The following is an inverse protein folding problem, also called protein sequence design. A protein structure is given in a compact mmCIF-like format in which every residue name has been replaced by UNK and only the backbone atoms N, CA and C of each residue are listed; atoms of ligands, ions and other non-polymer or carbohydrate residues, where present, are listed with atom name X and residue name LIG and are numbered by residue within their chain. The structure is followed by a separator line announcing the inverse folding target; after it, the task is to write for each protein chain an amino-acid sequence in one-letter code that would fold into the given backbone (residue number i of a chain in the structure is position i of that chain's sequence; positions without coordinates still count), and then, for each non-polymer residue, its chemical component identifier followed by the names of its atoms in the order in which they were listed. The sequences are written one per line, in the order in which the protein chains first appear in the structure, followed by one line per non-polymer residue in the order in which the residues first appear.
data_IF_305582609629
#
_entry.id   IF_305582609629
#
_cell.length_a   1.000
_cell.length_b   1.000
_cell.length_c   1.000
_cell.angle_alpha   90.00
_cell.angle_beta   90.00
_cell.angle_gamma   90.00
#
_symmetry.space_group_name_H-M   'P 1'
#
loop_
_entity.id
_entity.type
_entity.pdbx_description
1 polymer ?
#
# COMPACT_ATOMS: atom_id res chain seq x y z
N UNK A 1 39.66 -36.06 4.14
CA UNK A 1 38.46 -36.71 3.64
C UNK A 1 37.45 -36.03 3.04
N UNK A 2 37.73 -34.60 2.85
CA UNK A 2 36.89 -33.70 2.08
C UNK A 2 37.36 -34.32 0.72
N UNK A 3 37.61 -33.68 0.15
CA UNK A 3 38.14 -33.96 -1.32
C UNK A 3 37.47 -35.64 -1.78
N UNK A 4 37.21 -36.66 -0.81
CA UNK A 4 36.44 -37.79 -1.36
C UNK A 4 34.99 -37.78 -1.33
N UNK A 5 34.50 -36.67 -0.84
CA UNK A 5 33.29 -36.67 -0.59
C UNK A 5 32.65 -35.95 -1.81
N UNK A 6 33.46 -34.54 -2.42
CA UNK A 6 33.07 -34.27 -3.58
C UNK A 6 33.64 -34.89 -4.53
N UNK A 7 34.42 -35.54 -4.61
CA UNK A 7 34.57 -36.40 -5.79
C UNK A 7 33.61 -37.22 -6.04
N UNK A 8 32.73 -37.90 -5.11
CA UNK A 8 32.11 -39.13 -4.98
C UNK A 8 30.74 -38.20 -5.76
N UNK A 9 30.70 -37.22 -5.20
CA UNK A 9 29.43 -36.29 -5.67
C UNK A 9 29.13 -36.04 -6.86
N UNK A 10 30.46 -35.95 -7.28
CA UNK A 10 30.70 -35.07 -8.97
C UNK A 10 30.30 -36.51 -9.71
N UNK A 11 31.03 -37.55 -9.29
CA UNK A 11 30.78 -38.84 -10.31
C UNK A 11 29.39 -38.86 -10.31
N UNK A 12 28.47 -38.93 -8.98
CA UNK A 12 26.89 -39.67 -9.13
C UNK A 12 26.20 -38.18 -10.07
N UNK A 13 26.56 -37.22 -9.73
CA UNK A 13 25.94 -36.31 -10.66
C UNK A 13 25.73 -36.06 -12.24
N UNK A 14 27.34 -36.67 -12.66
CA UNK A 14 28.04 -36.74 -14.00
C UNK A 14 27.48 -38.23 -14.71
N UNK A 15 27.28 -38.91 -13.69
CA UNK A 15 26.98 -40.46 -14.52
C UNK A 15 24.99 -40.97 -14.60
N UNK A 16 24.15 -39.80 -13.75
CA UNK A 16 22.75 -39.97 -13.52
C UNK A 16 22.33 -39.29 -14.40
N UNK A 17 20.95 -39.92 -14.91
CA UNK A 17 20.61 -38.76 -15.90
C UNK A 17 19.63 -37.71 -15.37
N UNK A 18 18.54 -37.25 -15.76
CA UNK A 18 18.27 -35.93 -15.32
C UNK A 18 17.45 -35.70 -13.90
N UNK A 19 16.02 -36.81 -14.02
CA UNK A 19 15.74 -36.90 -12.53
C UNK A 19 16.70 -37.44 -11.72
N UNK A 20 17.91 -38.35 -11.84
CA UNK A 20 18.91 -38.68 -10.91
C UNK A 20 19.31 -37.41 -10.11
N UNK A 21 19.87 -36.60 -11.18
CA UNK A 21 20.74 -35.56 -11.04
C UNK A 21 19.98 -34.44 -9.97
N UNK A 22 18.59 -34.17 -10.09
CA UNK A 22 17.71 -34.08 -9.11
C UNK A 22 17.59 -33.91 -8.37
N UNK A 23 18.20 -35.52 -7.91
CA UNK A 23 17.59 -35.46 -6.63
C UNK A 23 18.69 -36.00 -5.38
N UNK A 24 19.67 -35.98 -6.30
CA UNK A 24 21.02 -35.77 -5.89
C UNK A 24 21.22 -34.36 -5.70
N UNK A 25 20.92 -33.14 -6.64
CA UNK A 25 20.81 -31.39 -5.53
C UNK A 25 19.97 -31.13 -4.33
N UNK A 26 19.25 -32.29 -4.54
CA UNK A 26 17.73 -32.05 -3.32
C UNK A 26 18.58 -32.74 -1.98
N UNK A 27 19.15 -33.74 -2.19
CA UNK A 27 20.26 -34.34 -0.98
C UNK A 27 21.25 -33.27 -0.81
N UNK A 28 22.09 -32.49 -1.88
CA UNK A 28 22.99 -32.02 -1.64
C UNK A 28 22.63 -30.17 -0.72
N UNK A 29 21.20 -29.70 -1.20
CA UNK A 29 20.82 -28.59 -0.77
C UNK A 29 19.91 -28.84 0.75
N UNK A 30 20.05 -29.99 1.22
CA UNK A 30 19.77 -30.54 2.97
C UNK A 30 21.33 -30.34 3.31
N UNK A 31 22.31 -30.58 2.32
CA UNK A 31 23.39 -30.50 3.48
C UNK A 31 24.84 -29.43 3.55
N UNK A 32 24.12 -28.49 2.32
CA UNK A 32 25.03 -27.45 2.41
C UNK A 32 25.25 -26.45 2.91
N UNK A 33 24.58 -26.54 4.38
CA UNK A 33 24.52 -25.12 5.54
C UNK A 33 26.30 -26.03 6.45
N UNK A 34 26.00 -27.23 6.37
CA UNK A 34 27.38 -27.56 6.95
C UNK A 34 28.97 -27.98 6.05
N UNK A 35 28.39 -28.62 4.56
CA UNK A 35 29.43 -29.05 3.94
C UNK A 35 29.71 -28.20 2.94
N UNK A 36 29.04 -26.83 2.85
CA UNK A 36 29.70 -25.57 2.09
C UNK A 36 31.22 -25.55 1.52
N UNK A 37 32.33 -25.64 2.43
CA UNK A 37 33.56 -25.46 1.85
C UNK A 37 33.82 -26.71 0.65
N UNK A 38 33.17 -27.81 0.81
CA UNK A 38 33.19 -29.19 -0.14
C UNK A 38 32.34 -29.10 -1.21
N UNK A 39 31.38 -28.44 -1.47
CA UNK A 39 30.39 -27.94 -2.24
C UNK A 39 30.84 -26.66 -3.05
N UNK A 40 31.51 -25.74 -2.63
CA UNK A 40 32.27 -24.79 -3.38
C UNK A 40 33.07 -25.22 -4.18
N UNK A 41 33.89 -26.28 -3.98
CA UNK A 41 35.17 -27.28 -4.68
C UNK A 41 33.95 -27.53 -6.28
N UNK A 42 32.87 -27.40 -6.28
CA UNK A 42 32.43 -28.22 -7.49
C UNK A 42 31.06 -26.66 -7.83
N UNK A 43 31.67 -25.16 -7.42
CA UNK A 43 31.08 -24.52 -7.69
C UNK A 43 30.55 -23.97 -8.94
N UNK A 44 31.58 -24.23 -10.00
CA UNK A 44 32.17 -23.89 -11.14
C UNK A 44 30.81 -25.03 -12.08
N UNK A 45 30.60 -26.09 -11.90
CA UNK A 45 29.72 -26.74 -12.50
C UNK A 45 28.45 -26.86 -12.02
N UNK A 46 27.91 -25.98 -10.73
CA UNK A 46 26.62 -26.01 -10.15
C UNK A 46 26.62 -24.79 -10.97
N UNK A 47 27.35 -23.59 -11.29
CA UNK A 47 27.25 -22.51 -12.02
C UNK A 47 26.80 -22.60 -13.21
N UNK A 48 27.42 -23.85 -13.82
CA UNK A 48 26.93 -24.39 -15.38
C UNK A 48 25.17 -24.97 -15.42
N UNK A 49 25.43 -26.04 -14.61
CA UNK A 49 23.83 -26.08 -14.11
C UNK A 49 22.67 -25.17 -14.31
N UNK A 50 23.19 -24.08 -13.10
CA UNK A 50 22.18 -22.88 -13.11
C UNK A 50 21.86 -21.83 -14.20
N UNK A 51 22.97 -21.81 -15.13
CA UNK A 51 22.86 -21.36 -16.44
C UNK A 51 22.42 -22.00 -17.42
N UNK A 52 22.38 -23.45 -17.39
CA UNK A 52 21.60 -24.53 -18.29
C UNK A 52 20.34 -24.22 -18.49
N UNK A 53 19.28 -23.42 -19.09
CA UNK A 53 17.91 -23.41 -19.16
C UNK A 53 16.91 -24.25 -19.72
N UNK A 54 18.15 -26.05 -20.33
CA UNK A 54 17.18 -26.60 -20.71
C UNK A 54 17.14 -27.77 -19.44
N UNK A 55 17.84 -27.75 -17.77
CA UNK A 55 17.77 -28.23 -17.08
C UNK A 55 17.15 -27.97 -16.36
N UNK A 56 15.91 -29.16 -16.03
CA UNK A 56 14.52 -29.42 -15.41
C UNK A 56 15.29 -29.26 -13.69
N UNK A 57 16.83 -29.40 -13.33
CA UNK A 57 17.11 -28.89 -12.14
C UNK A 57 17.76 -27.65 -11.65
N UNK A 58 17.46 -26.42 -12.37
CA UNK A 58 18.20 -25.56 -12.91
C UNK A 58 17.99 -24.31 -11.66
N UNK A 59 16.87 -24.26 -10.89
CA UNK A 59 16.41 -23.64 -9.74
C UNK A 59 16.70 -24.31 -8.59
N UNK A 60 17.32 -25.99 -8.72
CA UNK A 60 17.47 -26.09 -7.51
C UNK A 60 18.90 -25.82 -7.30
N UNK A 61 19.60 -26.06 -8.56
CA UNK A 61 21.15 -25.87 -8.70
C UNK A 61 21.33 -24.27 -7.96
N UNK A 62 20.54 -23.10 -8.97
CA UNK A 62 20.59 -21.41 -8.48
C UNK A 62 20.32 -21.29 -7.31
N UNK A 63 19.92 -22.36 -6.37
CA UNK A 63 19.34 -22.34 -5.19
C UNK A 63 20.72 -22.58 -3.97
N UNK A 64 21.17 -23.72 -4.49
CA UNK A 64 22.53 -24.42 -3.90
C UNK A 64 23.34 -22.98 -4.18
N UNK A 65 23.80 -22.57 -5.01
CA UNK A 65 24.76 -21.92 -5.35
C UNK A 65 24.75 -20.37 -4.77
N UNK A 66 23.35 -20.06 -4.65
CA UNK A 66 23.06 -18.88 -3.45
C UNK A 66 23.77 -19.30 -2.06
N UNK A 67 23.03 -20.37 -1.65
CA UNK A 67 23.58 -21.07 -0.38
C UNK A 67 24.59 -20.63 0.24
N UNK A 68 26.01 -21.50 -1.09
CA UNK A 68 27.23 -21.50 -0.80
C UNK A 68 27.91 -19.99 -0.83
N UNK A 69 27.55 -18.79 -2.18
CA UNK A 69 27.77 -17.81 -2.47
C UNK A 69 27.56 -17.04 -1.11
N UNK A 70 26.40 -17.44 -0.48
CA UNK A 70 25.64 -16.80 1.29
C UNK A 70 27.43 -17.41 2.01
N UNK A 71 27.35 -18.56 2.37
CA UNK A 71 28.42 -18.63 2.88
C UNK A 71 29.92 -18.13 3.21
N UNK A 72 30.11 -18.30 1.97
CA UNK A 72 31.29 -17.71 1.08
C UNK A 72 31.23 -16.18 1.15
N UNK A 73 30.51 -15.03 1.73
CA UNK A 73 30.33 -14.11 2.09
C UNK A 73 30.12 -12.83 0.91
N UNK A 74 29.57 -13.39 0.17
CA UNK A 74 29.47 -12.77 -1.18
C UNK A 74 28.04 -12.48 -1.43
N UNK A 75 27.38 -11.48 -1.19
CA UNK A 75 26.16 -11.62 -0.84
C UNK A 75 25.15 -11.18 -2.38
N UNK A 76 26.37 -10.57 -3.15
CA UNK A 76 25.94 -9.83 -4.32
C UNK A 76 25.31 -11.27 -5.25
N UNK A 77 26.46 -12.07 -5.17
CA UNK A 77 26.22 -13.27 -6.01
C UNK A 77 25.26 -14.19 -5.52
N UNK A 78 25.36 -13.80 -4.10
CA UNK A 78 24.11 -14.85 -3.45
C UNK A 78 22.52 -14.29 -3.61
N UNK A 79 22.58 -12.94 -3.96
CA UNK A 79 21.06 -12.50 -4.34
C UNK A 79 20.64 -12.82 -5.36
N UNK A 80 21.53 -13.08 -7.03
CA UNK A 80 21.52 -13.17 -8.10
C UNK A 80 21.37 -14.51 -8.25
N UNK A 81 21.93 -15.51 -7.20
CA UNK A 81 21.39 -16.49 -7.70
C UNK A 81 19.79 -17.04 -6.83
N UNK A 82 19.62 -16.63 -5.71
CA UNK A 82 18.47 -16.40 -5.18
C UNK A 82 17.23 -15.99 -5.88
N UNK A 83 17.28 -14.83 -6.59
CA UNK A 83 16.72 -14.49 -7.89
C UNK A 83 16.08 -15.69 -8.92
N UNK A 84 17.08 -16.50 -9.16
CA UNK A 84 17.52 -17.51 -10.36
C UNK A 84 17.05 -18.38 -9.75
N UNK A 85 16.76 -19.17 -8.55
CA UNK A 85 15.69 -20.10 -7.97
C UNK A 85 14.01 -19.80 -7.90
N UNK A 86 13.71 -18.59 -7.87
CA UNK A 86 12.24 -18.15 -7.84
C UNK A 86 11.71 -18.71 -6.89
N UNK A 87 11.33 -19.89 -7.30
CA UNK A 87 10.01 -20.59 -6.10
C UNK A 87 10.34 -21.77 -5.01
N UNK A 88 11.36 -21.91 -5.40
CA UNK A 88 12.14 -23.14 -4.27
C UNK A 88 12.42 -22.62 -3.37
N UNK A 89 12.69 -20.97 -2.74
CA UNK A 89 12.77 -20.55 -1.71
C UNK A 89 11.65 -20.64 -1.01
N UNK A 90 11.51 -21.49 -0.16
CA UNK A 90 10.55 -20.80 1.20
C UNK A 90 11.17 -20.03 1.96
N UNK A 91 10.37 -19.01 1.70
CA UNK A 91 10.20 -17.66 2.39
C UNK A 91 9.87 -17.85 4.34
N UNK A 92 9.38 -19.26 4.10
CA UNK A 92 8.63 -19.30 5.39
C UNK A 92 9.64 -19.92 6.21
N UNK A 93 10.62 -20.36 6.14
CA UNK A 93 11.84 -21.29 6.91
C UNK A 93 12.21 -20.44 8.07
N UNK A 94 12.52 -18.96 7.92
CA UNK A 94 13.12 -17.90 8.52
C UNK A 94 14.32 -18.60 9.15
N UNK A 95 14.59 -19.22 8.04
CA UNK A 95 16.50 -19.70 8.42
C UNK A 95 17.30 -18.14 8.21
N UNK A 96 18.38 -18.48 8.93
CA UNK A 96 19.49 -16.77 8.27
C UNK A 96 19.93 -16.67 7.60
N UNK A 97 19.85 -17.31 6.60
CA UNK A 97 20.30 -17.55 4.88
C UNK A 97 18.95 -17.07 4.73
N UNK A 98 17.84 -17.40 4.41
CA UNK A 98 16.29 -16.32 4.14
C UNK A 98 16.26 -15.03 4.85
N UNK A 99 16.63 -15.05 5.70
CA UNK A 99 16.56 -13.62 6.32
C UNK A 99 17.48 -12.92 6.05
N UNK A 100 19.04 -13.10 5.73
CA UNK A 100 20.06 -12.41 5.18
C UNK A 100 19.21 -11.85 4.01
N UNK A 101 19.03 -13.03 2.85
CA UNK A 101 18.98 -12.89 1.38
C UNK A 101 17.47 -12.32 1.04
N UNK A 102 16.40 -12.05 1.84
CA UNK A 102 15.12 -11.28 1.85
C UNK A 102 15.69 -9.93 2.67
N UNK A 103 16.64 -9.78 3.32
CA UNK A 103 17.12 -8.14 3.94
C UNK A 103 17.41 -7.43 2.34
N UNK A 104 18.71 -8.34 2.27
CA UNK A 104 19.55 -7.88 1.19
C UNK A 104 18.75 -7.34 -0.38
N UNK A 105 17.54 -8.21 -0.30
CA UNK A 105 16.77 -7.91 -1.67
C UNK A 105 15.68 -6.68 -1.29
N UNK A 106 15.50 -6.73 -0.25
CA UNK A 106 14.78 -5.54 0.50
C UNK A 106 15.68 -3.93 0.45
N UNK A 107 16.92 -4.47 0.58
CA UNK A 107 17.78 -3.07 0.49
C UNK A 107 18.18 -3.06 -1.08
N UNK A 108 18.49 -3.51 -1.93
CA UNK A 108 18.70 -3.10 -3.13
C UNK A 108 17.03 -2.78 -4.24
N UNK A 109 16.02 -3.42 -3.45
CA UNK A 109 14.33 -3.32 -3.62
C UNK A 109 14.19 -1.51 -3.34
N UNK A 110 14.86 -1.03 -2.25
CA UNK A 110 14.54 0.30 -1.59
C UNK A 110 15.36 0.77 -1.87
N UNK A 111 16.66 0.94 -2.75
CA UNK A 111 17.66 1.41 -3.31
C UNK A 111 17.12 2.22 -4.92
N UNK A 112 16.53 1.06 -5.37
CA UNK A 112 16.39 0.94 -6.65
C UNK A 112 14.89 1.98 -6.91
N UNK A 113 13.56 1.64 -5.45
CA UNK A 113 12.50 2.55 -5.82
C UNK A 113 12.81 4.08 -5.03
N UNK A 114 14.14 4.50 -4.29
CA UNK A 114 15.05 5.45 -4.17
C UNK A 114 15.51 6.08 -5.42
N UNK A 115 15.71 5.81 -6.72
CA UNK A 115 16.36 6.04 -7.77
C UNK A 115 17.67 6.31 -7.72
N UNK A 116 18.22 5.10 -6.56
CA UNK A 116 19.50 5.04 -6.54
C UNK A 116 20.25 3.77 -7.74
N UNK A 117 20.33 4.26 -8.95
CA UNK A 117 20.25 3.17 -9.57
C UNK A 117 22.01 2.37 -9.68
N UNK A 118 22.71 2.85 -8.82
CA UNK A 118 24.03 2.25 -8.82
C UNK A 118 23.58 1.30 -8.03
N UNK A 119 22.98 0.79 -7.24
CA UNK A 119 22.94 -0.37 -6.46
C UNK A 119 22.72 -1.28 -6.63
N UNK A 120 21.78 -0.89 -8.30
CA UNK A 120 21.00 -1.98 -9.34
C UNK A 120 21.80 -2.67 -10.29
N UNK A 121 22.56 -1.62 -10.71
CA UNK A 121 23.76 -1.89 -12.29
C UNK A 121 23.81 -3.24 -12.14
N UNK A 122 24.21 -4.24 -11.10
CA UNK A 122 24.55 -5.23 -11.37
C UNK A 122 23.14 -6.78 -11.81
N UNK A 123 22.31 -6.00 -11.15
CA UNK A 123 20.99 -6.76 -11.57
C UNK A 123 20.50 -6.41 -12.91
N UNK A 124 20.50 -4.86 -13.09
CA UNK A 124 20.02 -4.43 -14.58
C UNK A 124 20.45 -4.96 -15.86
N UNK A 125 22.18 -5.61 -15.65
CA UNK A 125 23.26 -5.83 -16.50
C UNK A 125 22.58 -7.69 -16.69
N UNK A 126 21.63 -8.51 -15.99
CA UNK A 126 21.45 -9.51 -16.13
C UNK A 126 19.62 -9.72 -16.21
N UNK A 127 19.52 -8.74 -16.37
CA UNK A 127 17.75 -8.49 -16.50
C UNK A 127 16.96 -9.20 -15.68
N UNK A 128 17.59 -9.15 -13.76
CA UNK A 128 16.27 -10.03 -12.51
C UNK A 128 15.69 -9.05 -11.91
N UNK A 129 15.25 -7.90 -12.55
CA UNK A 129 14.22 -6.95 -12.70
C UNK A 129 13.07 -7.54 -12.06
N UNK A 130 12.41 -8.04 -12.93
CA UNK A 130 11.04 -8.77 -12.67
C UNK A 130 11.58 -10.44 -11.57
N UNK A 131 12.11 -11.27 -11.67
CA UNK A 131 12.55 -12.01 -10.44
C UNK A 131 12.81 -11.02 -8.99
N UNK A 132 13.38 -10.04 -9.19
CA UNK A 132 13.72 -8.94 -8.05
C UNK A 132 12.01 -8.71 -7.26
N UNK A 133 11.64 -8.16 -8.09
CA UNK A 133 10.06 -7.90 -8.22
C UNK A 133 9.04 -9.39 -7.66
N UNK A 134 8.71 -10.18 -8.21
CA UNK A 134 8.37 -11.58 -7.89
C UNK A 134 8.82 -11.99 -6.29
N UNK A 135 9.76 -11.44 -5.96
CA UNK A 135 10.58 -12.63 -4.61
C UNK A 135 9.54 -10.87 -3.69
N UNK A 136 9.77 -9.83 -4.18
CA UNK A 136 9.58 -8.81 -3.22
C UNK A 136 8.07 -9.01 -2.54
N UNK A 137 6.94 -9.18 -4.00
CA UNK A 137 6.25 -9.28 -3.49
C UNK A 137 5.69 -10.79 -2.68
N UNK A 138 6.28 -11.53 -3.17
CA UNK A 138 6.13 -12.67 -2.33
C UNK A 138 6.63 -12.60 -0.66
N UNK A 139 7.51 -12.03 -0.54
CA UNK A 139 8.13 -11.72 0.65
C UNK A 139 7.04 -10.68 1.81
N UNK A 140 6.20 -9.77 0.44
CA UNK A 140 5.19 -9.07 1.40
C UNK A 140 4.13 -9.92 1.58
N UNK A 141 3.92 -10.88 0.86
CA UNK A 141 2.30 -11.94 0.86
C UNK A 141 2.86 -12.85 1.85
N UNK A 142 4.12 -12.99 2.49
CA UNK A 142 4.53 -13.75 3.33
C UNK A 142 4.61 -13.05 4.91
N UNK A 143 5.08 -11.95 4.86
CA UNK A 143 5.04 -10.86 5.79
C UNK A 143 3.31 -10.57 6.38
N UNK A 144 2.68 -10.30 5.62
CA UNK A 144 1.15 -9.90 5.81
C UNK A 144 0.78 -11.33 6.34
N UNK A 145 1.05 -12.84 5.75
CA UNK A 145 0.33 -13.85 6.06
C UNK A 145 0.58 -14.25 7.64
N UNK A 146 2.08 -13.72 7.59
CA UNK A 146 2.67 -14.13 8.85
C UNK A 146 2.22 -12.66 9.95
N UNK A 147 1.19 -11.97 9.93
CA UNK A 147 1.11 -11.13 10.75
C UNK A 147 2.05 -10.13 11.38
N UNK A 148 2.70 -9.80 10.68
CA UNK A 148 4.17 -8.95 10.86
C UNK A 148 3.44 -7.62 10.47
N UNK A 149 2.62 -6.94 10.93
CA UNK A 149 1.95 -5.59 10.91
C UNK A 149 3.00 -4.49 10.79
N UNK A 150 3.37 -4.78 11.78
CA UNK A 150 4.43 -3.16 11.97
C UNK A 150 5.72 -3.13 11.50
N UNK A 151 6.18 -4.03 11.09
CA UNK A 151 7.66 -4.57 10.21
C UNK A 151 7.19 -3.99 8.87
N UNK A 152 6.16 -5.05 8.51
CA UNK A 152 5.82 -4.83 7.37
C UNK A 152 5.56 -3.26 6.74
N UNK A 153 4.34 -2.49 7.55
CA UNK A 153 4.59 -0.94 7.18
C UNK A 153 5.83 -0.47 7.18
N UNK A 154 6.86 -0.50 7.97
CA UNK A 154 8.04 0.05 7.94
C UNK A 154 8.65 0.14 6.66
N UNK A 155 8.73 -1.51 6.13
CA UNK A 155 8.93 -2.06 4.72
C UNK A 155 8.30 -1.22 3.85
N UNK A 156 6.97 -1.00 3.87
CA UNK A 156 6.33 -0.60 2.29
C UNK A 156 6.45 0.77 2.47
N UNK A 157 7.13 1.81 3.55
CA UNK A 157 7.58 3.24 4.01
C UNK A 157 8.50 3.86 2.62
N UNK A 158 9.77 2.44 3.39
CA UNK A 158 10.88 2.92 2.91
C UNK A 158 10.87 2.42 1.26
N UNK A 159 10.16 1.33 0.78
CA UNK A 159 10.10 0.84 -0.27
C UNK A 159 9.39 1.79 -1.49
N UNK A 160 8.48 3.09 -1.06
CA UNK A 160 7.38 3.63 -1.45
C UNK A 160 6.33 2.55 -2.14
N UNK A 161 5.68 1.49 -1.40
CA UNK A 161 4.59 0.32 -1.89
C UNK A 161 3.47 1.01 -1.05
N UNK A 162 2.63 1.66 -1.52
CA UNK A 162 1.58 2.54 -0.77
C UNK A 162 -0.15 1.18 -0.86
N UNK A 163 0.61 0.74 -2.16
CA UNK A 163 -0.75 -1.01 -2.58
C UNK A 163 -0.15 -1.76 -1.50
N UNK A 164 0.69 -1.97 -0.85
CA UNK A 164 1.00 -3.06 0.34
C UNK A 164 0.54 -2.16 1.87
N UNK A 165 0.72 -1.22 1.83
CA UNK A 165 -0.12 -0.10 2.58
C UNK A 165 -1.45 -0.35 3.05
N UNK A 166 -2.06 -0.27 1.88
CA UNK A 166 -3.72 -0.24 1.86
C UNK A 166 -4.11 -1.43 1.92
N UNK A 167 -3.28 -2.66 1.05
CA UNK A 167 -3.55 -4.14 1.46
C UNK A 167 -3.67 -4.28 3.17
N UNK A 168 -2.48 -3.81 3.99
CA UNK A 168 -2.69 -3.97 5.11
C UNK A 168 -3.52 -3.29 5.90
N UNK A 169 -4.07 -2.34 5.61
CA UNK A 169 -5.00 -1.13 6.13
C UNK A 169 -6.36 -2.21 5.72
N UNK A 170 -6.68 -2.34 4.86
CA UNK A 170 -7.97 -3.22 4.45
C UNK A 170 -8.05 -4.02 5.04
N UNK A 171 -6.85 -5.04 5.50
CA UNK A 171 -7.03 -6.15 6.70
C UNK A 171 -8.19 -6.07 7.75
N UNK A 172 -8.83 -6.69 7.90
CA UNK A 172 -10.53 -6.65 8.90
C UNK A 172 -9.79 -6.78 10.29
N UNK A 173 -8.58 -7.69 10.47
CA UNK A 173 -7.87 -7.78 11.87
C UNK A 173 -7.52 -6.65 12.81
N UNK A 174 -7.56 -5.49 11.51
CA UNK A 174 -6.98 -4.43 11.82
C UNK A 174 -7.38 -2.75 12.78
N UNK A 175 -8.83 -3.38 11.98
CA UNK A 175 -9.95 -2.59 12.25
C UNK A 175 -10.12 -2.54 13.97
N UNK A 176 -9.71 -3.30 14.38
CA UNK A 176 -9.60 -3.41 16.45
C UNK A 176 -8.35 -2.85 16.98
N UNK A 177 -7.36 -2.30 16.20
CA UNK A 177 -5.93 -1.69 17.08
C UNK A 177 -5.72 -0.66 16.59
N UNK A 178 -6.55 0.36 17.32
CA UNK A 178 -6.18 1.69 17.30
C UNK A 178 -4.72 2.24 17.61
N UNK A 179 -4.04 1.62 18.63
CA UNK A 179 -2.88 2.01 18.27
C UNK A 179 -1.69 1.45 16.78
N UNK A 180 -1.99 0.59 16.02
CA UNK A 180 -1.61 0.21 14.95
C UNK A 180 -1.90 1.49 13.95
N UNK A 181 -2.87 2.10 13.62
CA UNK A 181 -3.17 2.98 12.96
C UNK A 181 -2.42 4.27 13.44
N UNK A 182 -2.31 4.62 14.98
CA UNK A 182 -1.44 5.42 14.92
C UNK A 182 0.13 5.47 14.19
N UNK A 183 0.60 4.34 14.75
CA UNK A 183 1.92 3.94 14.42
C UNK A 183 2.11 3.89 13.09
N UNK A 184 0.95 3.70 12.35
CA UNK A 184 1.24 4.18 10.62
C UNK A 184 1.00 5.56 10.67
N UNK A 185 0.33 6.52 10.66
CA UNK A 185 0.61 7.94 11.17
C UNK A 185 2.38 8.32 11.13
N UNK A 186 2.50 7.55 12.48
CA UNK A 186 4.18 8.10 12.77
C UNK A 186 5.46 7.76 12.15
N UNK A 187 4.81 6.50 11.42
CA UNK A 187 6.03 6.38 10.68
C UNK A 187 6.13 6.70 9.24
N UNK A 188 5.14 6.56 8.64
CA UNK A 188 5.03 7.57 7.41
C UNK A 188 5.08 8.83 7.33
N UNK A 189 4.99 9.32 8.75
CA UNK A 189 5.53 10.81 9.08
C UNK A 189 7.21 10.94 8.66
N UNK A 190 7.42 10.30 9.66
CA UNK A 190 8.87 10.39 10.30
C UNK A 190 9.44 9.76 9.20
N UNK A 191 9.06 8.41 8.33
CA UNK A 191 10.55 7.80 7.58
C UNK A 191 9.97 7.53 5.81
N UNK A 192 9.01 8.36 5.49
CA UNK A 192 8.64 8.78 4.14
C UNK A 192 9.64 9.33 3.22
N UNK A 193 9.81 8.71 2.33
CA UNK A 193 11.27 9.05 1.72
C UNK A 193 11.36 10.37 1.07
N UNK A 194 9.88 10.71 0.15
CA UNK A 194 9.80 11.78 -0.30
C UNK A 194 8.49 12.35 0.53
N UNK A 195 8.37 13.59 -0.10
CA UNK A 195 6.86 14.61 0.13
C UNK A 195 5.94 13.79 -0.50
N UNK A 196 5.82 13.62 -1.67
CA UNK A 196 4.78 12.86 -2.55
C UNK A 196 4.17 11.63 -1.76
N UNK A 197 5.05 10.59 -1.72
CA UNK A 197 5.01 9.47 -0.94
C UNK A 197 4.31 9.65 0.38
N UNK A 198 4.60 10.78 1.10
CA UNK A 198 4.55 10.66 2.35
C UNK A 198 3.20 11.58 2.31
N UNK A 199 2.44 12.44 1.39
CA UNK A 199 1.23 12.41 1.00
C UNK A 199 0.40 11.51 0.94
N UNK A 200 0.81 10.36 -0.38
CA UNK A 200 -0.10 9.68 -0.98
C UNK A 200 -0.34 8.62 0.12
N UNK A 201 0.61 8.51 1.02
CA UNK A 201 0.47 7.40 1.72
C UNK A 201 -0.42 7.81 3.31
N UNK A 202 -0.31 9.06 4.02
CA UNK A 202 -1.21 10.05 4.43
C UNK A 202 -2.57 9.84 4.24
N UNK A 203 -3.01 10.55 2.75
CA UNK A 203 -4.33 10.31 2.24
C UNK A 203 -4.91 9.16 2.29
N UNK A 204 -3.89 7.59 2.12
CA UNK A 204 -4.66 6.39 2.26
C UNK A 204 -5.01 5.73 3.47
N UNK A 205 -4.65 6.25 4.35
CA UNK A 205 -4.47 6.14 6.23
C UNK A 205 -6.27 7.28 6.20
N UNK A 206 -6.00 8.14 5.91
CA UNK A 206 -6.86 8.99 6.45
C UNK A 206 -8.28 8.78 5.45
N UNK A 207 -8.18 8.47 4.37
CA UNK A 207 -9.36 7.40 3.96
C UNK A 207 -10.03 6.19 4.32
N UNK A 208 -9.30 5.58 5.05
CA UNK A 208 -9.39 4.35 5.66
C UNK A 208 -10.17 4.52 7.09
N UNK A 209 -9.12 6.29 7.67
CA UNK A 209 -9.67 6.19 9.15
C UNK A 209 -11.20 6.69 8.92
N UNK A 210 -11.77 7.87 7.82
CA UNK A 210 -12.82 7.97 7.58
C UNK A 210 -13.94 6.93 7.09
N UNK A 211 -13.37 6.12 6.47
CA UNK A 211 -14.89 4.87 5.73
C UNK A 211 -14.84 3.58 7.46
N UNK A 212 -14.17 3.90 8.97
CA UNK A 212 -14.33 3.38 9.75
C UNK A 212 -15.19 3.70 10.77
N UNK A 213 -16.10 2.70 11.50
CA UNK A 213 -16.98 3.80 12.13
C UNK A 213 -16.31 3.75 13.67
N UNK A 214 -15.30 3.34 13.69
CA UNK A 214 -14.03 3.85 14.90
C UNK A 214 -13.77 5.11 14.55
N UNK A 215 -13.93 5.88 15.22
CA UNK A 215 -13.04 7.92 15.36
C UNK A 215 -12.07 7.62 15.69
N UNK A 216 -11.00 7.63 15.00
CA UNK A 216 -9.64 7.50 15.47
C UNK A 216 -9.13 8.83 15.34
N UNK A 217 -9.41 9.97 16.52
CA UNK A 217 -9.57 11.26 16.55
C UNK A 217 -8.06 11.48 16.27
N UNK A 218 -7.13 11.36 16.91
CA UNK A 218 -5.83 11.54 17.29
C UNK A 218 -4.88 11.40 15.95
N UNK A 219 -4.83 10.14 15.82
CA UNK A 219 -4.48 9.71 14.61
C UNK A 219 -4.79 10.51 13.10
N UNK A 220 -6.00 10.51 12.98
CA UNK A 220 -6.98 11.32 12.09
C UNK A 220 -6.05 13.05 12.14
N UNK A 221 -5.75 13.72 13.14
CA UNK A 221 -6.14 14.78 13.13
C UNK A 221 -3.96 15.46 13.34
N UNK A 222 -3.57 14.36 13.53
CA UNK A 222 -1.75 14.35 13.00
C UNK A 222 -1.89 13.33 11.80
N UNK A 223 -2.75 12.83 11.13
CA UNK A 223 -2.41 12.62 9.65
C UNK A 223 -3.13 14.15 8.84
N UNK A 224 -4.17 14.64 9.26
CA UNK A 224 -4.48 15.55 8.37
C UNK A 224 -3.84 16.85 8.61
N UNK A 225 -2.91 17.10 9.75
CA UNK A 225 -2.10 17.95 9.77
C UNK A 225 -0.61 17.58 8.68
N UNK A 226 -0.11 16.70 8.80
CA UNK A 226 1.28 15.94 8.05
C UNK A 226 0.80 15.93 6.73
N UNK A 227 -0.25 15.86 6.11
CA UNK A 227 -1.10 15.79 4.69
C UNK A 227 -0.85 17.38 4.04
N UNK A 228 -1.34 18.12 4.90
CA UNK A 228 -1.02 19.59 4.32
C UNK A 228 -2.36 19.95 2.93
N UNK A 229 -3.58 19.16 2.99
CA UNK A 229 -3.86 18.89 2.14
C UNK A 229 -5.68 19.62 2.25
N UNK A 230 -6.03 21.25 2.21
CA UNK A 230 -6.75 21.51 2.06
C UNK A 230 -8.51 21.82 2.16
N UNK A 231 -8.93 21.11 0.53
CA UNK A 231 -9.71 20.27 0.39
C UNK A 231 -10.18 19.06 1.12
N UNK A 232 -9.36 18.08 1.43
CA UNK A 232 -9.13 17.07 2.26
C UNK A 232 -9.74 17.78 3.46
N UNK A 233 -8.79 18.36 4.28
CA UNK A 233 -9.58 18.52 5.59
C UNK A 233 -10.98 19.64 5.56
N UNK A 234 -11.28 19.69 4.51
CA UNK A 234 -12.65 20.98 4.49
C UNK A 234 -13.56 19.69 4.07
N UNK A 235 -13.14 18.53 3.54
CA UNK A 235 -14.57 17.54 3.22
C UNK A 235 -14.92 16.50 4.61
N UNK A 236 -14.28 16.47 5.28
CA UNK A 236 -13.61 15.87 6.73
C UNK A 236 -14.66 16.39 7.62
N UNK A 237 -14.42 18.30 7.51
CA UNK A 237 -15.10 19.09 8.64
C UNK A 237 -16.15 18.95 8.08
N UNK A 238 -16.63 19.50 6.93
CA UNK A 238 -18.01 19.51 6.40
C UNK A 238 -19.06 18.28 6.88
N UNK A 239 -18.43 16.96 6.37
CA UNK A 239 -18.43 15.53 6.36
C UNK A 239 -19.21 15.32 8.01
N UNK A 240 -18.57 15.81 8.85
CA UNK A 240 -18.53 15.67 9.74
C UNK A 240 -19.55 16.48 11.11
N UNK A 241 -19.43 18.09 10.40
CA UNK A 241 -20.17 18.78 10.70
C UNK A 241 -21.79 18.88 10.60
N UNK A 242 -22.00 17.92 9.23
CA UNK A 242 -23.27 17.17 9.46
C UNK A 242 -23.48 16.22 9.87
N UNK A 243 -22.95 15.72 9.92
CA UNK A 243 -23.24 13.95 11.23
C UNK A 243 -23.77 13.79 12.11
N UNK A 244 -23.57 13.18 12.53
CA UNK A 244 -24.47 12.90 13.73
C UNK A 244 -23.92 14.03 15.09
N UNK A 245 -24.42 14.08 15.68
CA UNK A 245 -23.84 15.45 17.16
C UNK A 245 -22.71 14.93 17.84
N UNK A 246 -22.46 13.63 17.66
CA UNK A 246 -20.85 13.39 18.67
C UNK A 246 -19.70 13.49 16.99
N UNK A 247 -20.13 13.33 15.52
CA UNK A 247 -19.62 13.20 14.77
C UNK A 247 -19.08 15.43 15.03
N UNK A 248 -20.37 16.23 14.88
CA UNK A 248 -20.20 17.58 14.90
C UNK A 248 -19.25 18.04 16.00
N UNK A 249 -19.51 17.44 17.48
CA UNK A 249 -18.18 17.97 18.21
C UNK A 249 -16.79 17.84 18.15
N UNK A 250 -16.27 16.57 17.19
CA UNK A 250 -15.28 16.36 16.36
C UNK A 250 -14.48 17.15 15.83
N UNK A 251 -15.60 17.34 15.03
CA UNK A 251 -15.49 18.29 13.59
C UNK A 251 -14.72 19.68 14.44
N UNK A 252 -15.45 20.12 15.35
CA UNK A 252 -14.60 21.19 16.31
C UNK A 252 -13.37 21.07 16.64
N UNK A 253 -13.56 20.13 17.84
CA UNK A 253 -12.25 19.92 18.11
C UNK A 253 -11.25 19.54 17.22
N UNK A 254 -11.09 18.86 15.86
CA UNK A 254 -10.33 18.47 14.86
C UNK A 254 -10.36 20.18 13.83
N UNK A 255 -11.07 21.17 14.14
CA UNK A 255 -10.69 22.38 13.68
C UNK A 255 -9.80 23.29 14.51
N UNK A 256 -10.24 23.05 16.03
CA UNK A 256 -9.52 23.39 16.82
C UNK A 256 -8.11 23.37 17.18
N UNK A 257 -7.49 21.78 17.11
CA UNK A 257 -6.74 21.11 17.23
C UNK A 257 -5.59 21.17 15.74
N UNK A 258 -6.35 21.56 14.91
CA UNK A 258 -4.99 21.71 13.49
C UNK A 258 -4.95 23.45 13.88
N UNK A 259 -6.12 24.31 13.90
CA UNK A 259 -5.72 25.59 13.80
C UNK A 259 -4.60 25.55 14.95
N UNK A 260 -4.33 25.29 16.37
CA UNK A 260 -2.97 25.13 17.05
C UNK A 260 -1.55 24.54 16.40
N UNK A 261 -1.40 24.18 15.17
CA UNK A 261 -0.34 23.82 14.78
C UNK A 261 0.05 23.54 13.33
N UNK A 262 -0.94 24.28 12.33
CA UNK A 262 -0.94 23.91 11.14
C UNK A 262 -0.43 25.28 10.58
N UNK A 263 0.18 25.29 9.15
CA UNK A 263 0.93 25.89 8.54
C UNK A 263 0.17 27.42 8.19
N UNK A 264 0.10 28.36 8.32
CA UNK A 264 -0.66 29.71 8.07
C UNK A 264 -1.31 30.01 6.89
N UNK A 265 -0.20 29.27 6.03
CA UNK A 265 -1.09 29.32 4.47
C UNK A 265 -2.04 27.86 4.04
N UNK A 266 -1.90 27.06 4.81
CA UNK A 266 -2.88 26.46 4.82
C UNK A 266 -3.97 26.48 5.57
N UNK A 267 -4.05 27.09 6.52
CA UNK A 267 -5.07 27.78 7.53
C UNK A 267 -6.10 28.50 6.58
N UNK A 268 -5.14 29.49 6.04
CA UNK A 268 -6.31 30.29 4.94
C UNK A 268 -6.56 29.95 3.78
N UNK A 269 -6.00 28.63 3.59
CA UNK A 269 -6.70 27.98 2.31
C UNK A 269 -7.94 26.99 2.82
N UNK A 270 -8.00 26.65 3.63
CA UNK A 270 -9.15 26.11 4.65
C UNK A 270 -10.11 26.89 4.80
N UNK A 271 -9.82 27.87 5.38
CA UNK A 271 -10.54 29.28 5.35
C UNK A 271 -11.48 29.81 4.35
N UNK A 272 -10.65 29.89 3.19
CA UNK A 272 -11.28 29.98 2.26
C UNK A 272 -12.40 29.35 1.66
N UNK A 273 -12.60 27.61 1.50
CA UNK A 273 -12.84 26.85 1.48
C UNK A 273 -14.13 27.09 2.57
N UNK A 274 -14.62 26.74 3.41
CA UNK A 274 -15.13 27.17 4.51
C UNK A 274 -16.62 28.71 4.38
N UNK A 275 -15.36 29.38 3.95
CA UNK A 275 -16.19 30.41 3.59
C UNK A 275 -17.21 30.84 2.47
N UNK A 276 -16.75 30.03 1.35
CA UNK A 276 -17.11 29.80 -0.11
C UNK A 276 -18.25 29.19 0.59
N UNK A 277 -18.64 28.06 1.31
CA UNK A 277 -19.35 27.00 1.75
C UNK A 277 -20.37 27.55 2.09
N UNK A 278 -19.70 28.62 3.33
CA UNK A 278 -20.95 29.62 3.95
C UNK A 278 -21.84 30.09 3.35
N UNK A 279 -21.39 30.74 2.28
CA UNK A 279 -21.59 31.60 1.25
C UNK A 279 -22.98 31.43 0.39
N UNK A 280 -22.60 29.94 -0.16
CA UNK A 280 -23.30 29.12 -0.86
C UNK A 280 -24.89 28.95 -0.28
N UNK A 281 -24.58 28.17 1.20
CA UNK A 281 -25.53 27.89 1.91
C UNK A 281 -26.23 28.72 2.39
N UNK A 282 -26.41 30.13 2.57
CA UNK A 282 -26.54 31.05 3.06
C UNK A 282 -27.62 31.75 1.62
N UNK A 283 -26.97 31.73 0.38
CA UNK A 283 -27.46 32.03 -0.79
C UNK A 283 -28.54 31.31 -0.89
N UNK A 284 -28.74 29.78 -0.66
CA UNK A 284 -29.32 28.82 -1.35
C UNK A 284 -30.74 28.70 0.09
N UNK A 285 -30.33 29.48 1.30
CA UNK A 285 -31.20 29.64 2.42
C UNK A 285 -32.49 31.04 1.90
N UNK A 286 -31.73 31.77 0.93
CA UNK A 286 -32.45 33.19 0.88
C UNK A 286 -32.71 32.77 -0.32
N UNK A 287 -32.56 32.24 -1.55
CA UNK A 287 -33.56 31.32 -2.72
C UNK A 287 -34.94 30.47 -2.45
N UNK A 288 -34.69 29.78 -1.51
CA UNK A 288 -35.42 28.89 -0.75
C UNK A 288 -36.84 29.37 0.00
N UNK A 289 -36.48 30.88 0.63
CA UNK A 289 -37.35 31.79 1.23
C UNK A 289 -38.28 32.56 0.52
N UNK A 290 -37.15 32.63 -0.80
CA UNK A 290 -37.53 33.60 -2.09
C UNK A 290 -38.83 32.95 -2.90
N UNK A 291 -38.52 31.55 -3.17
CA UNK A 291 -39.30 30.28 -3.86
C UNK A 291 -40.51 29.93 -2.73
N UNK A 292 -40.59 30.06 -1.88
CA UNK A 292 -41.61 29.39 -0.48
C UNK A 292 -42.66 31.15 -0.62
N UNK A 293 -41.79 31.69 -1.00
CA UNK A 293 -42.87 33.41 -1.02
C UNK A 293 -43.19 33.34 -2.20
N UNK A 294 -42.66 32.80 -3.48
CA UNK A 294 -43.92 32.91 -4.73
C UNK A 294 -44.26 32.31 -4.77
N UNK A 295 -44.61 30.82 -4.56
CA UNK A 295 -45.46 29.34 -4.04
C UNK A 295 -46.40 30.05 -3.49
N UNK A 296 -46.55 30.27 -2.31
CA UNK A 296 -47.21 31.15 -1.71
C UNK A 296 -48.15 32.15 -2.39
N UNK A 297 -47.36 32.97 -3.21
CA UNK A 297 -48.26 34.22 -3.73
C UNK A 297 -48.86 33.73 -5.48
N UNK A 298 -48.41 32.62 -5.67
CA UNK A 298 -48.44 31.54 -6.88
C UNK A 298 -50.24 31.07 -6.55
N UNK A 299 -49.79 30.20 -4.47
CA UNK A 299 -51.04 29.24 -4.43
C UNK A 299 -52.33 30.49 -4.21
N UNK A 300 -51.89 31.34 -3.65
CA UNK A 300 -52.67 33.03 -3.72
C UNK A 300 -54.06 33.32 -4.82
N UNK A 301 -52.38 33.39 -5.96
CA UNK A 301 -53.45 33.72 -7.46
C UNK A 301 -54.34 32.60 -8.12
N UNK A 302 -53.76 31.52 -7.42
CA UNK A 302 -54.56 29.62 -8.32
C UNK A 302 -56.03 30.28 -7.83
N UNK A 303 -55.91 30.90 -6.05
CA UNK A 303 -56.98 30.91 -5.16
C UNK A 303 -58.31 31.73 -5.74
N UNK A 304 -57.54 33.11 -6.42
CA UNK A 304 -58.03 34.27 -6.93
C UNK A 304 -58.54 33.81 -8.34
N UNK A 305 -57.79 33.99 -8.69
CA UNK A 305 -58.00 33.23 -10.43
C UNK A 305 -59.39 32.59 -10.72
N UNK A 306 -60.34 31.72 -9.90
CA UNK A 306 -61.59 31.12 -10.21
C UNK A 306 -62.87 32.26 -9.96
N UNK A 307 -62.94 33.23 -9.24
CA UNK A 307 -63.46 33.76 -8.78
C UNK A 307 -63.60 35.18 -10.01
N UNK A 308 -62.33 35.96 -10.71
CA UNK A 308 -62.84 36.51 -11.44
C UNK A 308 -62.96 36.29 -12.69
N UNK A 309 -63.08 35.20 -13.22
CA UNK A 309 -63.91 34.28 -14.86
C UNK A 309 -65.20 34.17 -14.44
N UNK A 310 -65.92 33.77 -13.41
CA UNK A 310 -67.17 33.89 -12.93
C UNK A 310 -68.15 35.12 -13.03
N UNK A 311 -67.88 36.28 -13.18
CA UNK A 311 -68.47 37.24 -13.28
C UNK A 311 -68.65 37.93 -14.99
N UNK A 312 -68.28 37.54 -15.89
CA UNK A 312 -68.75 37.25 -17.10
C UNK A 312 -69.72 36.87 -16.91
N UNK A 313 -70.84 37.23 -16.58
CA UNK A 313 -72.01 36.54 -17.33
C UNK A 313 -72.18 36.52 -18.65
N UNK A 314 -72.65 35.33 -19.09
CA UNK A 314 -72.95 34.81 -20.46
C UNK A 314 -74.40 35.06 -20.27
N UNK A 315 -74.65 35.90 -21.00
CA UNK A 315 -76.14 36.02 -21.22
C UNK A 315 -76.79 34.52 -21.83
N UNK A 316 -77.41 34.48 -20.95
CA UNK A 316 -78.38 33.08 -21.14
C UNK A 316 -79.32 33.43 -22.23
N UNK A 317 -78.83 32.67 -23.40
CA UNK A 317 -79.58 32.27 -24.62
C UNK A 317 -80.31 31.49 -24.38
N UNK A 318 -81.60 31.59 -23.72
CA UNK A 318 -82.97 31.02 -23.36
C UNK A 318 -83.33 30.65 -24.68
N UNK A 319 -83.18 29.38 -24.88
CA UNK A 319 -83.89 28.09 -26.13
C UNK A 319 -84.16 27.29 -25.49
N UNK A 320 -85.65 27.31 -25.99
CA UNK A 320 -86.13 25.93 -26.28
C UNK A 320 -87.91 25.35 -24.85
N UNK A 321 -88.44 26.71 -25.17
CA UNK A 321 -90.01 25.94 -25.73
C UNK A 321 -91.01 26.10 -26.41
#
# INVERSE_FOLDING_TARGET
MALGTAAKLIGQLEEGGEERRVKILENVNSMVDVFWPEISLLMEKIEEWAADSSFKGRKIASLIASKVHYYSGSDSDALIYALQAQDIISLEEQSDYVIAITSKALLVYTAWRNENVEAFGELESRNLHEDLISFINKAFDCFIRSRRYYQTVGIAVDTRRNDVLKRILDDATIEKQLHFISYCVDVVTEFAPTVTTRKDMLLAIVKRIGASRRTYYSALCKALKHLEDPKCLFDFLVRFATGSERLTVMAYQLAIDIYAGAPLIFLQQVGRLINRYAQKKLNLASLLTTVDRKRAGFSLLRLESPKRILQRSFHEVSAER
#
